data_IF_326994202012
#
_entry.id   IF_326994202012
#
_cell.length_a   1.000
_cell.length_b   1.000
_cell.length_c   1.000
_cell.angle_alpha   90.00
_cell.angle_beta   90.00
_cell.angle_gamma   90.00
#
_symmetry.space_group_name_H-M   'P 1'
#
loop_
_entity.id
_entity.type
_entity.pdbx_description
1 polymer ?
#
# COMPACT_ATOMS: atom_id res chain seq x y z
N UNK A 1 -0.32 16.72 -6.05
CA UNK A 1 -0.70 15.53 -6.60
C UNK A 1 -2.13 15.03 -5.59
N UNK A 2 -3.02 14.41 -6.71
CA UNK A 2 -4.42 14.28 -6.24
C UNK A 2 -4.57 12.89 -5.42
N UNK A 3 -5.59 12.30 -5.12
CA UNK A 3 -5.66 11.60 -4.59
C UNK A 3 -5.75 10.47 -5.48
N UNK A 4 -5.69 8.92 -4.89
CA UNK A 4 -5.67 8.45 -5.98
C UNK A 4 -7.46 7.04 -5.36
N UNK A 5 -7.61 6.11 -6.06
CA UNK A 5 -8.68 5.06 -5.79
C UNK A 5 -8.06 3.59 -5.42
N UNK A 6 -9.33 2.84 -4.72
CA UNK A 6 -9.29 1.35 -4.26
C UNK A 6 -10.19 0.98 -4.97
N UNK A 7 -9.76 0.26 -5.87
CA UNK A 7 -10.28 -0.63 -6.46
C UNK A 7 -10.03 -2.07 -6.55
N UNK A 8 -10.91 -3.03 -6.75
CA UNK A 8 -11.63 -4.18 -6.96
C UNK A 8 -11.03 -5.01 -8.50
N UNK A 9 -10.16 -5.67 -8.08
CA UNK A 9 -9.88 -6.46 -9.53
C UNK A 9 -11.41 -7.61 -9.77
N UNK A 10 -11.73 -7.53 -11.37
CA UNK A 10 -12.73 -8.67 -11.40
C UNK A 10 -12.19 -9.48 -12.17
N UNK A 11 -11.19 -8.92 -13.27
CA UNK A 11 -10.51 -9.99 -13.89
C UNK A 11 -9.92 -9.77 -15.36
N UNK A 12 -9.66 -10.52 -16.51
CA UNK A 12 -9.05 -9.50 -17.54
C UNK A 12 -10.38 -10.24 -18.66
N UNK A 13 -10.05 -9.32 -20.01
CA UNK A 13 -10.47 -9.81 -20.68
C UNK A 13 -10.08 -9.37 -22.21
N UNK A 14 -10.65 -8.82 -23.11
CA UNK A 14 -10.04 -8.09 -24.44
C UNK A 14 -10.86 -7.54 -24.82
N UNK A 15 -10.41 -6.49 -25.46
CA UNK A 15 -11.20 -5.18 -26.41
C UNK A 15 -10.51 -5.25 -27.59
N UNK A 16 -11.52 -5.07 -28.71
CA UNK A 16 -10.91 -4.80 -30.41
C UNK A 16 -10.89 -3.07 -30.70
N UNK A 17 -9.87 -2.96 -30.82
CA UNK A 17 -9.67 -0.89 -31.23
C UNK A 17 -10.16 -1.62 -32.99
N UNK A 18 -10.22 -0.31 -33.09
CA UNK A 18 -11.10 0.26 -34.38
C UNK A 18 -10.38 0.12 -35.40
N UNK A 19 -8.71 -0.18 -35.56
CA UNK A 19 -7.82 -1.14 -36.38
C UNK A 19 -7.27 -2.20 -36.26
N UNK A 20 -8.59 -3.00 -35.52
CA UNK A 20 -8.61 -4.45 -35.37
C UNK A 20 -7.92 -4.95 -34.33
N UNK A 21 -6.90 -4.48 -33.80
CA UNK A 21 -6.03 -4.90 -32.47
C UNK A 21 -7.07 -5.47 -31.50
N UNK A 22 -6.17 -6.22 -31.21
CA UNK A 22 -6.59 -6.83 -29.89
C UNK A 22 -5.86 -6.27 -28.43
N UNK A 23 -6.54 -5.38 -27.01
CA UNK A 23 -6.31 -4.73 -26.99
C UNK A 23 -6.28 -5.93 -25.68
N UNK A 24 -5.17 -6.11 -24.46
CA UNK A 24 -5.79 -7.00 -23.21
C UNK A 24 -5.77 -6.11 -22.36
N UNK A 25 -7.34 -6.33 -21.47
CA UNK A 25 -7.69 -5.18 -20.46
C UNK A 25 -7.81 -6.06 -19.08
N UNK A 26 -7.64 -5.57 -17.81
CA UNK A 26 -7.72 -5.66 -16.60
C UNK A 26 -9.31 -4.82 -16.30
N UNK A 27 -10.23 -5.30 -15.72
CA UNK A 27 -11.02 -4.64 -15.35
C UNK A 27 -11.46 -4.78 -14.11
N UNK A 28 -11.79 -3.35 -13.45
CA UNK A 28 -11.58 -3.07 -11.84
C UNK A 28 -12.59 -1.99 -11.85
N UNK A 29 -13.46 -2.57 -10.60
CA UNK A 29 -14.30 -2.28 -10.24
C UNK A 29 -14.53 -1.47 -8.60
N UNK A 30 -14.87 0.32 -9.14
CA UNK A 30 -14.95 0.72 -7.73
C UNK A 30 -16.31 0.53 -6.90
N UNK A 31 -15.82 -0.42 -5.84
CA UNK A 31 -17.08 -0.60 -4.71
C UNK A 31 -17.31 -0.02 -3.52
N UNK A 32 -17.93 1.18 -4.07
CA UNK A 32 -18.31 1.92 -2.89
C UNK A 32 -17.22 3.36 -2.47
N UNK A 33 -16.02 3.70 -3.39
CA UNK A 33 -14.79 4.47 -2.29
C UNK A 33 -15.12 5.38 -2.27
N UNK A 34 -14.59 5.42 -0.93
CA UNK A 34 -15.32 7.07 -0.44
C UNK A 34 -14.52 7.28 0.82
N UNK A 35 -14.07 8.73 0.98
CA UNK A 35 -13.23 9.39 1.89
C UNK A 35 -13.69 8.98 3.34
N UNK A 36 -13.29 8.65 4.19
CA UNK A 36 -13.29 8.33 5.99
C UNK A 36 -12.58 9.25 6.35
N UNK A 37 -11.58 10.17 6.11
CA UNK A 37 -10.84 10.74 7.39
C UNK A 37 -9.66 11.55 6.07
N UNK A 38 -9.53 12.91 6.66
CA UNK A 38 -8.14 13.66 6.16
C UNK A 38 -7.44 13.66 7.38
N UNK A 39 -5.58 13.91 6.35
CA UNK A 39 -4.69 14.01 7.35
C UNK A 39 -4.15 15.96 7.18
N UNK A 40 -3.61 16.48 8.79
CA UNK A 40 -3.44 17.63 8.23
C UNK A 40 -2.55 17.81 8.47
N UNK A 41 -1.36 19.13 8.26
CA UNK A 41 -0.20 19.55 8.67
C UNK A 41 -0.28 19.78 10.25
N UNK A 42 -1.34 20.11 10.68
CA UNK A 42 -1.29 20.79 12.03
C UNK A 42 -1.57 19.34 13.07
N UNK A 43 -2.33 18.63 12.81
CA UNK A 43 -2.81 17.13 13.56
C UNK A 43 -1.45 16.69 13.42
N UNK A 44 -1.79 15.99 11.98
CA UNK A 44 -0.82 14.69 11.88
C UNK A 44 1.22 14.99 11.45
N UNK A 45 1.45 16.06 11.06
CA UNK A 45 2.46 16.22 10.48
C UNK A 45 2.71 15.75 8.90
N UNK A 46 1.37 15.45 8.27
CA UNK A 46 1.39 15.32 7.01
C UNK A 46 0.03 15.71 6.51
N UNK A 47 -0.22 15.27 4.96
CA UNK A 47 -1.50 15.99 4.02
C UNK A 47 -1.65 14.76 3.40
N UNK A 48 -3.10 13.88 3.73
CA UNK A 48 -3.44 12.86 2.77
C UNK A 48 -4.98 12.75 3.15
N UNK A 49 -5.28 11.49 2.42
CA UNK A 49 -6.72 11.40 2.04
C UNK A 49 -6.85 10.34 2.43
N UNK A 50 -7.70 9.61 3.69
CA UNK A 50 -7.90 7.98 3.89
C UNK A 50 -9.47 7.41 3.38
N UNK A 51 -9.36 6.46 2.33
CA UNK A 51 -10.26 6.27 1.38
C UNK A 51 -10.74 4.81 2.31
N UNK A 52 -11.84 4.51 2.24
CA UNK A 52 -12.75 3.56 2.45
C UNK A 52 -13.26 2.66 1.17
N UNK A 53 -12.84 1.31 1.26
CA UNK A 53 -13.53 0.81 -0.44
C UNK A 53 -14.40 -0.80 0.49
N UNK A 54 -15.65 -1.12 -0.45
CA UNK A 54 -16.31 -2.52 -0.23
C UNK A 54 -17.29 -2.01 1.49
N UNK A 55 -17.70 -2.85 1.25
CA UNK A 55 -18.83 -2.75 2.68
C UNK A 55 -18.54 -3.85 3.56
N UNK A 56 -17.86 -3.43 4.69
CA UNK A 56 -18.13 -5.04 5.84
C UNK A 56 -19.13 -5.32 7.10
N UNK A 57 -19.38 -6.61 6.93
CA UNK A 57 -20.27 -6.43 8.08
C UNK A 57 -20.26 -5.76 9.53
N UNK A 58 -21.07 -4.71 10.04
CA UNK A 58 -20.81 -4.12 11.33
C UNK A 58 -20.54 -5.31 12.32
N UNK A 59 -20.98 -6.59 12.44
CA UNK A 59 -19.72 -7.72 13.30
C UNK A 59 -18.66 -7.86 13.32
N UNK A 60 -18.22 -7.91 12.32
CA UNK A 60 -16.86 -8.29 11.85
C UNK A 60 -15.72 -7.44 12.65
N UNK A 61 -16.49 -5.72 12.44
CA UNK A 61 -15.66 -4.92 12.66
C UNK A 61 -15.83 -4.44 14.44
N UNK A 62 -13.65 -4.46 14.80
CA UNK A 62 -13.81 -3.93 16.15
C UNK A 62 -14.44 -2.56 16.37
N UNK A 63 -14.22 -2.75 17.57
CA UNK A 63 -15.23 -1.43 18.61
C UNK A 63 -13.98 -0.05 18.66
N UNK A 64 -12.84 0.03 18.08
CA UNK A 64 -12.07 1.35 17.95
C UNK A 64 -12.71 1.65 15.94
N UNK A 65 -12.65 0.98 15.25
CA UNK A 65 -12.90 0.94 14.01
C UNK A 65 -14.30 1.34 13.86
N UNK A 66 -14.94 0.72 14.44
CA UNK A 66 -16.66 1.66 14.91
C UNK A 66 -16.61 2.83 15.16
N UNK A 67 -15.75 3.16 16.02
CA UNK A 67 -16.14 4.55 16.20
C UNK A 67 -15.17 5.53 15.59
N UNK A 68 -13.72 4.97 14.41
CA UNK A 68 -13.29 5.56 13.78
C UNK A 68 -14.58 6.47 12.08
N UNK A 69 -15.32 4.97 11.79
CA UNK A 69 -16.28 5.43 11.43
C UNK A 69 -17.37 6.41 11.27
N UNK A 70 -17.80 6.11 12.97
CA UNK A 70 -18.82 6.74 13.32
C UNK A 70 -18.56 8.70 13.48
N UNK A 71 -16.94 8.95 14.01
CA UNK A 71 -16.92 9.94 13.96
C UNK A 71 -17.09 10.64 12.40
N UNK A 72 -16.49 9.93 11.03
CA UNK A 72 -16.62 9.99 9.27
C UNK A 72 -18.07 9.90 9.18
N UNK A 73 -19.07 9.40 9.99
CA UNK A 73 -20.27 9.29 9.81
C UNK A 73 -20.28 8.63 8.07
N UNK A 74 -19.27 7.10 8.14
CA UNK A 74 -19.54 6.68 6.93
C UNK A 74 -20.21 4.70 7.63
N UNK A 75 -20.24 3.91 6.78
CA UNK A 75 -20.45 2.90 6.90
C UNK A 75 -19.23 2.12 6.99
N UNK A 76 -19.26 1.00 7.88
CA UNK A 76 -17.85 0.62 8.04
C UNK A 76 -17.51 -0.27 6.79
N UNK A 77 -16.11 0.13 6.13
CA UNK A 77 -15.49 -0.20 5.05
C UNK A 77 -14.68 -1.64 5.19
N UNK A 78 -14.30 -2.39 3.95
CA UNK A 78 -13.49 -3.87 3.91
C UNK A 78 -12.29 -3.40 4.15
N UNK A 79 -11.86 -2.38 3.48
CA UNK A 79 -10.34 -1.86 2.88
C UNK A 79 -10.89 -0.43 3.47
N UNK A 80 -9.11 -0.01 3.97
CA UNK A 80 -9.02 1.24 4.00
C UNK A 80 -7.24 1.15 3.63
N UNK A 81 -7.21 2.56 3.00
CA UNK A 81 -5.62 2.83 1.85
C UNK A 81 -5.98 4.65 2.47
N UNK A 82 -4.41 5.08 2.61
CA UNK A 82 -4.35 6.31 2.77
C UNK A 82 -3.44 6.75 1.52
N UNK A 83 -3.68 7.99 0.60
CA UNK A 83 -3.30 8.61 -0.66
C UNK A 83 -2.51 9.74 -0.23
N UNK A 84 -1.17 10.37 0.07
CA UNK A 84 -1.01 11.57 0.45
C UNK A 84 -0.98 12.10 -0.94
N UNK A 85 -1.58 13.47 -1.00
CA UNK A 85 -2.16 14.32 -1.53
C UNK A 85 -1.16 15.90 -1.35
N UNK A 86 -1.55 17.11 -2.43
CA UNK A 86 -0.69 18.16 -2.49
C UNK A 86 -2.42 18.76 -1.09
N UNK A 87 -1.89 20.03 -0.80
CA UNK A 87 -3.23 20.40 0.26
C UNK A 87 -4.12 20.89 -0.49
N UNK A 88 -4.38 21.65 -1.72
CA UNK A 88 -4.71 21.81 -2.55
C UNK A 88 -5.66 20.61 -2.89
N UNK A 89 -5.34 19.42 -2.75
CA UNK A 89 -6.13 17.99 -3.49
C UNK A 89 -6.84 17.22 -2.05
N UNK A 90 -6.87 18.01 -1.42
CA UNK A 90 -7.95 17.83 -0.23
C UNK A 90 -9.32 17.45 -0.71
N UNK A 91 -10.06 16.39 -0.22
CA UNK A 91 -11.90 15.81 -0.25
C UNK A 91 -12.27 15.83 0.70
N UNK A 92 -13.34 15.96 1.07
CA UNK A 92 -14.21 16.19 1.45
C UNK A 92 -14.50 14.89 2.34
N UNK A 93 -14.70 14.77 3.94
CA UNK A 93 -14.94 13.51 4.45
C UNK A 93 -16.25 13.20 4.03
N UNK A 94 -16.44 12.07 3.55
CA UNK A 94 -18.06 11.20 3.32
C UNK A 94 -18.05 11.26 2.01
N UNK A 95 -17.20 12.36 1.00
CA UNK A 95 -17.31 12.30 -0.57
C UNK A 95 -16.89 10.54 -1.21
N UNK A 96 -17.88 10.97 -2.48
CA UNK A 96 -17.71 9.72 -3.15
C UNK A 96 -17.23 9.54 -4.61
N UNK A 97 -16.06 8.51 -4.28
CA UNK A 97 -15.01 8.71 -5.63
C UNK A 97 -15.69 8.48 -7.09
N UNK A 98 -15.69 8.72 -8.25
CA UNK A 98 -16.49 8.09 -9.48
C UNK A 98 -15.37 7.48 -10.14
N UNK A 99 -15.53 6.10 -10.78
CA UNK A 99 -14.42 6.20 -12.11
C UNK A 99 -14.15 7.34 -13.07
N UNK A 100 -14.81 8.19 -13.14
CA UNK A 100 -14.60 9.38 -14.26
C UNK A 100 -13.14 9.83 -13.71
N UNK A 101 -13.00 9.75 -12.26
CA UNK A 101 -11.06 9.97 -11.67
C UNK A 101 -10.81 10.23 -12.52
N UNK A 102 -10.11 8.90 -13.56
CA UNK A 102 -9.23 8.51 -14.80
C UNK A 102 -10.11 8.44 -15.82
N UNK A 103 -9.16 9.25 -16.60
CA UNK A 103 -9.49 9.42 -18.54
C UNK A 103 -8.69 8.37 -18.62
N UNK A 104 -9.21 8.12 -20.41
CA UNK A 104 -8.99 7.52 -21.48
C UNK A 104 -7.61 7.78 -21.65
N UNK A 105 -6.89 6.68 -22.19
CA UNK A 105 -5.54 7.68 -22.62
C UNK A 105 -4.54 7.80 -21.13
N UNK A 106 -4.74 8.03 -20.39
CA UNK A 106 -4.00 8.31 -18.52
C UNK A 106 -3.23 7.39 -18.39
N UNK A 107 -1.57 7.45 -17.94
CA UNK A 107 -0.95 6.67 -17.50
C UNK A 107 -1.46 6.54 -15.96
N UNK A 108 -1.62 5.23 -15.42
CA UNK A 108 -1.78 5.23 -13.98
C UNK A 108 -0.59 4.02 -13.24
N UNK A 109 -0.52 4.40 -11.77
CA UNK A 109 0.76 3.10 -11.25
C UNK A 109 -0.58 2.50 -10.45
N UNK A 110 -0.22 1.01 -10.24
CA UNK A 110 -1.33 0.36 -9.30
C UNK A 110 -0.61 -0.29 -8.83
N UNK A 111 -1.06 -0.65 -7.39
CA UNK A 111 -0.35 -0.99 -6.37
C UNK A 111 -1.06 -2.06 -5.86
N UNK A 112 -0.44 -3.68 -5.96
CA UNK A 112 -1.48 -4.92 -4.99
C UNK A 112 -0.85 -5.80 -4.73
N UNK A 113 -1.23 -6.79 -3.74
CA UNK A 113 -0.45 -7.73 -3.54
C UNK A 113 -0.51 -8.96 -4.39
N UNK A 114 0.19 -9.35 -4.58
CA UNK A 114 0.39 -10.85 -5.56
C UNK A 114 -0.22 -12.06 -5.19
N UNK A 115 -0.57 -12.79 -5.71
CA UNK A 115 -0.85 -13.82 -5.66
C UNK A 115 0.11 -14.61 -4.85
N UNK A 116 0.07 -15.56 -3.36
CA UNK A 116 0.41 -16.35 -2.96
C UNK A 116 0.97 -17.72 -3.70
N UNK A 117 2.73 -17.79 -3.89
CA UNK A 117 2.39 -19.55 -4.15
C UNK A 117 3.65 -20.43 -3.68
N UNK A 118 3.46 -20.19 -2.03
CA UNK A 118 4.58 -20.76 -0.83
C UNK A 118 5.91 -20.68 -0.90
N UNK A 119 6.20 -21.24 -0.47
CA UNK A 119 7.71 -21.60 -0.60
C UNK A 119 7.89 -22.54 -1.93
N UNK A 120 9.08 -21.84 -2.78
CA UNK A 120 9.50 -22.57 -3.86
C UNK A 120 10.84 -22.50 -4.21
N UNK A 121 11.27 -23.14 -5.15
CA UNK A 121 12.81 -23.52 -5.25
C UNK A 121 13.11 -22.57 -6.20
N UNK A 122 14.41 -22.08 -6.32
CA UNK A 122 15.39 -21.29 -6.85
C UNK A 122 14.79 -21.39 -8.68
N UNK A 123 14.69 -22.46 -9.35
CA UNK A 123 14.21 -22.35 -10.63
C UNK A 123 12.99 -21.43 -10.65
N UNK A 124 11.85 -21.84 -9.84
CA UNK A 124 10.36 -21.00 -9.90
C UNK A 124 10.69 -19.86 -9.47
N UNK A 125 11.42 -20.02 -8.12
CA UNK A 125 11.22 -18.12 -7.79
C UNK A 125 12.27 -17.22 -8.99
N UNK A 126 13.38 -17.43 -9.11
CA UNK A 126 13.74 -16.71 -10.19
C UNK A 126 14.82 -17.21 -11.52
N UNK A 127 14.28 -18.25 -12.18
CA UNK A 127 14.25 -18.69 -13.45
C UNK A 127 15.75 -19.34 -13.30
N UNK A 128 16.57 -19.99 -12.26
CA UNK A 128 17.55 -21.06 -12.45
C UNK A 128 17.45 -21.90 -13.66
N UNK A 129 18.24 -22.72 -14.14
CA UNK A 129 18.27 -23.81 -15.23
C UNK A 129 18.12 -24.54 -14.39
N UNK A 130 19.01 -25.09 -13.04
CA UNK A 130 19.39 -26.03 -12.42
C UNK A 130 20.32 -26.92 -13.48
N UNK A 131 20.70 -28.29 -12.53
CA UNK A 131 21.41 -28.96 -13.18
C UNK A 131 21.38 -30.17 -14.07
N UNK A 132 21.72 -31.16 -14.81
CA UNK A 132 21.56 -31.53 -15.79
C UNK A 132 20.62 -33.03 -15.32
N UNK A 133 20.24 -33.68 -16.62
CA UNK A 133 19.24 -34.65 -16.18
C UNK A 133 19.84 -35.85 -16.01
N UNK A 134 20.82 -36.00 -16.74
CA UNK A 134 21.53 -37.41 -16.86
C UNK A 134 23.36 -36.91 -16.21
N UNK A 135 24.29 -38.07 -17.30
CA UNK A 135 25.78 -37.71 -16.39
C UNK A 135 25.74 -37.72 -14.75
N UNK A 136 25.54 -38.27 -14.39
CA UNK A 136 25.40 -38.88 -12.93
C UNK A 136 24.84 -38.31 -12.15
N UNK A 137 24.05 -36.99 -12.67
CA UNK A 137 23.89 -36.42 -11.30
C UNK A 137 22.83 -36.69 -10.83
N UNK A 138 22.07 -37.22 -9.63
CA UNK A 138 21.42 -37.66 -8.29
C UNK A 138 20.80 -36.47 -7.63
N UNK A 139 19.56 -36.57 -7.60
CA UNK A 139 18.77 -35.84 -6.59
C UNK A 139 18.48 -34.59 -6.91
N UNK A 140 19.72 -33.60 -7.23
CA UNK A 140 20.17 -32.71 -7.41
C UNK A 140 19.39 -31.91 -8.49
N UNK A 141 18.64 -32.39 -9.27
CA UNK A 141 18.63 -31.51 -10.61
C UNK A 141 17.77 -30.27 -10.91
N UNK A 142 16.88 -29.93 -9.60
CA UNK A 142 16.59 -28.92 -9.34
C UNK A 142 17.14 -27.54 -8.12
N UNK A 143 18.29 -28.08 -7.91
CA UNK A 143 18.89 -27.31 -7.39
C UNK A 143 19.87 -25.91 -7.95
N UNK A 144 19.98 -24.60 -7.05
CA UNK A 144 20.61 -22.92 -7.19
C UNK A 144 22.12 -23.56 -7.91
N UNK A 145 22.67 -25.13 -7.43
CA UNK A 145 24.04 -24.55 -7.96
C UNK A 145 25.17 -24.00 -6.68
N UNK A 146 26.43 -23.48 -7.56
CA UNK A 146 27.25 -23.10 -5.82
C UNK A 146 26.52 -21.50 -5.20
N UNK A 147 26.73 -21.53 -4.33
CA UNK A 147 26.46 -20.19 -3.17
C UNK A 147 27.43 -19.31 -3.31
N UNK A 148 28.55 -19.55 -3.63
CA UNK A 148 29.80 -18.50 -3.60
C UNK A 148 31.06 -19.58 -3.90
N UNK A 149 32.20 -18.54 -3.46
CA UNK A 149 33.59 -19.24 -3.46
C UNK A 149 33.75 -19.96 -2.59
N UNK A 150 35.19 -20.64 -2.42
CA UNK A 150 35.28 -21.27 -1.15
C UNK A 150 35.35 -20.33 0.22
N UNK A 151 37.03 -20.35 1.10
CA UNK A 151 37.68 -19.74 1.90
C UNK A 151 37.39 -18.46 2.17
N UNK A 152 38.11 -17.53 0.73
CA UNK A 152 37.84 -16.22 0.00
C UNK A 152 36.54 -16.25 -0.95
N UNK A 153 35.88 -15.36 -0.23
CA UNK A 153 35.43 -14.58 0.79
C UNK A 153 34.72 -15.31 2.14
N UNK A 154 34.76 -16.28 2.22
CA UNK A 154 34.51 -17.03 3.48
C UNK A 154 32.55 -17.20 3.60
N UNK A 155 32.18 -16.43 2.89
CA UNK A 155 30.50 -15.67 3.04
C UNK A 155 29.73 -15.67 2.01
N UNK A 156 28.49 -16.25 1.86
CA UNK A 156 27.53 -15.84 1.24
C UNK A 156 27.32 -14.80 1.02
N UNK A 157 27.18 -13.70 -0.35
CA UNK A 157 26.73 -12.50 -0.55
C UNK A 157 25.40 -12.15 -0.08
N UNK A 158 25.07 -10.80 0.41
CA UNK A 158 23.86 -10.30 0.70
C UNK A 158 23.08 -10.14 -0.97
N UNK A 159 21.96 -10.56 -1.20
CA UNK A 159 20.61 -10.95 -2.28
C UNK A 159 21.34 -12.28 -2.64
N UNK A 160 21.61 -12.49 -2.29
CA UNK A 160 22.47 -14.34 -3.33
C UNK A 160 20.43 -14.80 -3.35
N UNK A 161 20.28 -15.27 -4.89
CA UNK A 161 19.01 -15.79 -5.28
C UNK A 161 18.83 -17.57 -4.67
N UNK A 162 18.05 -17.40 -3.60
CA UNK A 162 17.38 -18.69 -3.05
C UNK A 162 16.71 -18.77 -3.09
N UNK A 163 15.81 -20.18 -2.83
CA UNK A 163 14.35 -20.43 -2.36
C UNK A 163 14.43 -20.02 -1.51
N UNK A 164 12.83 -19.71 -1.68
CA UNK A 164 12.13 -19.11 -0.65
C UNK A 164 10.33 -18.82 -0.97
N UNK A 165 9.80 -18.25 0.16
CA UNK A 165 8.43 -17.74 -0.08
C UNK A 165 8.60 -16.86 -1.28
N UNK A 166 7.59 -17.11 -2.75
CA UNK A 166 7.27 -16.77 -3.74
C UNK A 166 5.35 -16.12 -3.86
N UNK A 167 5.65 -14.67 -4.25
CA UNK A 167 4.37 -14.16 -4.22
C UNK A 167 3.85 -13.66 -3.04
N UNK A 168 2.40 -13.65 -3.01
CA UNK A 168 2.15 -12.56 -1.64
C UNK A 168 2.96 -11.58 -0.80
N UNK A 169 3.04 -10.45 -1.43
CA UNK A 169 4.09 -9.28 -1.98
C UNK A 169 3.73 -8.37 -2.26
N UNK A 170 3.53 -7.16 -1.96
CA UNK A 170 3.14 -5.57 -2.38
C UNK A 170 3.59 -5.36 -4.09
N UNK A 171 3.47 -5.20 -4.55
CA UNK A 171 3.87 -4.80 -6.14
C UNK A 171 3.69 -3.81 -6.68
N UNK A 172 4.34 -2.87 -7.40
CA UNK A 172 3.29 -1.95 -8.10
C UNK A 172 3.60 -1.77 -9.59
N UNK A 173 2.71 -1.96 -10.24
CA UNK A 173 2.93 -2.17 -11.95
C UNK A 173 2.17 -0.81 -11.88
N UNK A 174 3.44 0.10 -12.98
CA UNK A 174 4.02 1.16 -13.52
C UNK A 174 3.23 1.18 -14.94
N UNK A 175 3.13 3.08 -14.78
CA UNK A 175 2.79 3.39 -16.52
C UNK A 175 1.76 2.29 -16.81
N UNK A 176 0.80 1.98 -16.34
CA UNK A 176 -0.34 1.23 -16.97
C UNK A 176 -1.79 2.50 -17.68
N UNK A 177 -1.87 1.98 -18.87
CA UNK A 177 -2.48 2.77 -19.62
C UNK A 177 -4.20 2.77 -19.46
N UNK A 178 -4.75 3.68 -19.28
CA UNK A 178 -6.53 3.70 -18.83
C UNK A 178 -7.17 3.16 -20.39
N UNK A 179 -7.76 2.46 -20.29
CA UNK A 179 -8.18 1.99 -22.06
C UNK A 179 -10.03 2.94 -22.10
N UNK A 180 -10.39 2.85 -20.62
CA UNK A 180 -11.94 3.22 -20.94
C UNK A 180 -12.09 3.42 -19.19
N UNK A 181 -12.96 4.08 -19.05
CA UNK A 181 -14.25 3.96 -17.76
C UNK A 181 -15.66 4.06 -18.29
N UNK A 182 -15.81 3.33 -16.90
CA UNK A 182 -17.40 3.26 -17.09
C UNK A 182 -17.85 3.84 -15.97
N UNK A 183 -18.50 5.03 -15.89
CA UNK A 183 -19.28 5.33 -14.79
C UNK A 183 -20.13 4.84 -13.85
N UNK A 184 -21.35 4.62 -15.15
CA UNK A 184 -22.36 3.98 -14.54
C UNK A 184 -22.11 3.12 -13.87
N UNK A 185 -21.52 1.60 -14.01
CA UNK A 185 -21.03 0.44 -13.20
C UNK A 185 -19.95 0.82 -12.66
N UNK A 186 -19.37 1.74 -12.30
CA UNK A 186 -18.02 2.19 -11.39
C UNK A 186 -16.82 1.47 -12.32
N UNK A 187 -16.58 1.00 -13.48
CA UNK A 187 -15.57 0.09 -14.21
C UNK A 187 -14.34 0.97 -14.63
N UNK A 188 -12.95 0.30 -14.19
CA UNK A 188 -12.07 1.35 -15.16
C UNK A 188 -11.25 0.32 -15.86
N UNK A 189 -10.95 0.01 -17.18
CA UNK A 189 -10.05 -0.51 -17.88
C UNK A 189 -8.85 -0.31 -18.05
N UNK A 190 -7.44 -1.40 -17.80
CA UNK A 190 -6.89 -0.80 -17.66
C UNK A 190 -5.97 -1.67 -18.87
N UNK A 191 -5.07 -1.23 -19.57
CA UNK A 191 -4.04 -2.35 -20.17
C UNK A 191 -3.26 -2.90 -19.45
N UNK A 192 -3.43 -4.00 -20.46
CA UNK A 192 -2.43 -5.45 -19.82
C UNK A 192 -2.71 -5.89 -18.49
N UNK A 193 -1.76 -6.48 -17.88
CA UNK A 193 -1.79 -7.66 -16.44
C UNK A 193 -2.09 -6.51 -15.29
N UNK A 194 -2.40 -6.78 -13.84
CA UNK A 194 -2.07 -5.94 -12.84
C UNK A 194 -1.81 -6.78 -11.73
N UNK A 195 -1.11 -6.47 -10.64
CA UNK A 195 -1.21 -7.32 -9.25
C UNK A 195 -2.36 -7.70 -8.69
N UNK A 196 -2.26 -9.16 -8.31
CA UNK A 196 -2.82 -9.63 -7.61
C UNK A 196 -3.80 -10.99 -8.45
N UNK A 197 -4.70 -11.98 -7.31
CA UNK A 197 -5.56 -12.57 -8.08
C UNK A 197 -7.00 -11.84 -7.94
N UNK A 198 -7.88 -11.99 -8.89
CA UNK A 198 -9.12 -12.17 -9.00
C UNK A 198 -9.80 -11.49 -7.78
N UNK A 199 -10.69 -11.11 -7.60
CA UNK A 199 -11.04 -10.10 -6.20
C UNK A 199 -10.45 -9.43 -5.57
N UNK A 200 -9.07 -9.41 -5.77
CA UNK A 200 -8.57 -8.76 -4.60
C UNK A 200 -8.69 -7.48 -4.70
N UNK A 201 -7.74 -6.38 -3.96
CA UNK A 201 -8.13 -4.81 -3.44
C UNK A 201 -6.68 -4.12 -4.53
N UNK A 202 -6.95 -3.78 -4.84
CA UNK A 202 -5.40 -2.65 -5.36
C UNK A 202 -5.78 -0.77 -5.73
N UNK A 203 -4.56 -0.59 -5.28
CA UNK A 203 -4.71 0.65 -4.92
C UNK A 203 -3.60 1.71 -6.63
N UNK A 204 -4.66 2.15 -7.20
CA UNK A 204 -4.29 3.09 -8.26
C UNK A 204 -4.61 4.55 -7.97
N UNK A 205 -3.20 5.14 -8.37
CA UNK A 205 -2.65 6.20 -8.51
C UNK A 205 -2.08 6.92 -9.84
N UNK A 206 -1.98 8.00 -10.07
CA UNK A 206 -1.64 8.45 -11.08
C UNK A 206 0.07 8.28 -11.31
N UNK A 207 0.56 8.05 -12.18
CA UNK A 207 1.71 7.70 -12.62
C UNK A 207 2.32 8.61 -12.22
N UNK A 208 3.72 7.87 -11.36
CA UNK A 208 4.53 9.00 -10.50
C UNK A 208 5.93 9.67 -12.06
N UNK A 209 6.16 8.56 -12.73
CA UNK A 209 6.71 8.93 -14.46
C UNK A 209 5.69 9.87 -15.51
N UNK A 210 4.68 9.64 -15.51
CA UNK A 210 4.61 10.39 -16.44
C UNK A 210 3.20 11.71 -15.94
N UNK A 211 3.10 12.41 -17.20
CA UNK A 211 2.11 13.60 -16.09
C UNK A 211 1.00 13.70 -16.46
N UNK A 212 0.16 14.24 -15.40
CA UNK A 212 -1.12 14.13 -15.51
C UNK A 212 -2.13 15.07 -16.86
N UNK A 213 -3.21 14.35 -17.67
CA UNK A 213 -3.31 15.00 -18.52
C UNK A 213 -4.22 16.14 -18.20
N UNK A 214 -4.01 17.27 -18.50
CA UNK A 214 -4.73 18.52 -18.58
C UNK A 214 -6.76 18.16 -18.25
N UNK A 215 -6.78 17.07 -18.90
CA UNK A 215 -8.34 16.76 -18.75
C UNK A 215 -9.01 16.18 -17.53
N UNK A 216 -7.96 15.76 -16.70
CA UNK A 216 -8.63 14.81 -15.37
C UNK A 216 -8.97 15.64 -14.19
N UNK A 217 -9.68 15.31 -13.54
CA UNK A 217 -10.85 16.42 -12.11
C UNK A 217 -10.06 16.29 -11.48
N UNK A 218 -9.91 17.47 -11.22
CA UNK A 218 -8.96 18.31 -9.90
C UNK A 218 -9.97 18.68 -8.72
N UNK A 219 -10.00 18.22 -7.46
CA UNK A 219 -8.58 17.95 -7.03
C UNK A 219 -9.21 16.17 -6.91
N UNK A 220 -10.71 15.52 -7.09
CA UNK A 220 -11.10 14.33 -7.77
C UNK A 220 -12.31 14.30 -8.25
N UNK A 221 -12.91 13.54 -9.10
CA UNK A 221 -14.06 13.36 -9.25
C UNK A 221 -14.89 12.77 -8.59
N UNK A 222 -16.09 13.56 -8.04
CA UNK A 222 -16.57 13.14 -6.55
C UNK A 222 -18.35 12.94 -6.96
N UNK A 223 -19.04 12.15 -7.12
CA UNK A 223 -19.79 11.57 -7.23
C UNK A 223 -21.34 11.38 -6.45
N UNK A 224 -22.78 12.41 -6.68
CA UNK A 224 -23.67 11.77 -5.37
C UNK A 224 -23.71 10.32 -4.92
N UNK A 225 -23.87 10.00 -4.13
CA UNK A 225 -24.26 8.84 -3.85
C UNK A 225 -25.56 8.01 -4.60
N UNK A 226 -25.62 6.75 -5.07
CA UNK A 226 -26.94 6.40 -5.55
C UNK A 226 -27.74 6.25 -4.72
N UNK A 227 -29.43 6.02 -4.86
CA UNK A 227 -30.53 5.94 -4.17
C UNK A 227 -30.01 4.61 -3.18
N UNK A 228 -29.79 3.55 -3.73
CA UNK A 228 -29.56 2.37 -3.37
C UNK A 228 -28.34 2.67 -2.03
N UNK A 229 -27.21 3.65 -2.55
CA UNK A 229 -25.97 3.55 -1.20
C UNK A 229 -26.95 4.50 -0.14
N UNK A 230 -27.61 5.26 -0.47
CA UNK A 230 -28.47 6.62 0.43
C UNK A 230 -29.57 5.49 1.22
N UNK A 231 -29.73 4.30 0.86
CA UNK A 231 -30.68 3.54 1.71
C UNK A 231 -30.37 2.21 2.15
N UNK A 232 -28.89 2.18 2.10
CA UNK A 232 -27.89 1.71 3.08
C UNK A 232 -27.47 2.27 3.96
N UNK A 233 -27.17 3.31 3.86
CA UNK A 233 -26.75 5.13 4.75
C UNK A 233 -28.02 4.98 5.91
N UNK A 234 -29.45 5.01 4.82
CA UNK A 234 -30.20 5.40 6.16
C UNK A 234 -31.00 4.22 6.73
N UNK A 235 -30.30 2.91 6.18
CA UNK A 235 -31.07 1.91 6.96
C UNK A 235 -30.35 2.05 8.39
N UNK A 236 -30.91 2.28 9.83
CA UNK A 236 -30.76 3.09 11.20
C UNK A 236 -29.82 1.91 11.94
N UNK A 237 -28.31 2.85 11.84
CA UNK A 237 -27.10 2.92 12.68
C UNK A 237 -27.97 2.90 14.09
N UNK A 238 -29.12 2.96 14.58
CA UNK A 238 -30.11 3.61 15.61
C UNK A 238 -30.08 1.72 16.39
N UNK A 239 -29.45 0.67 15.55
CA UNK A 239 -30.01 -0.42 16.63
C UNK A 239 -28.77 -1.17 16.99
N UNK A 240 -27.54 -0.35 16.26
CA UNK A 240 -25.69 -0.86 16.85
C UNK A 240 -25.55 -0.30 17.92
N UNK A 241 -26.26 1.43 18.35
CA UNK A 241 -25.11 2.14 19.02
C UNK A 241 -26.35 2.05 20.60
N UNK A 242 -27.50 1.84 20.65
CA UNK A 242 -27.88 1.51 21.98
C UNK A 242 -27.37 0.08 22.91
N UNK A 243 -26.62 -0.74 22.31
CA UNK A 243 -26.03 -1.65 22.61
C UNK A 243 -24.04 -1.56 22.97
N UNK A 244 -24.24 -0.39 22.98
CA UNK A 244 -22.61 -0.42 22.86
C UNK A 244 -22.32 0.92 23.94
N UNK A 245 -23.06 1.92 24.79
CA UNK A 245 -23.39 2.91 25.86
C UNK A 245 -24.14 2.20 26.92
N UNK A 246 -23.71 1.19 27.71
CA UNK A 246 -24.81 1.12 29.13
C UNK A 246 -24.66 2.80 29.81
N UNK A 247 -25.45 3.19 29.81
CA UNK A 247 -25.59 4.54 30.85
C UNK A 247 -24.57 4.36 31.96
N UNK A 248 -23.60 5.38 31.86
CA UNK A 248 -23.59 5.26 33.08
C UNK A 248 -24.03 5.72 33.87
N UNK A 249 -24.26 5.01 35.13
CA UNK A 249 -25.01 5.56 36.25
C UNK A 249 -24.48 6.38 37.06
N UNK A 250 -24.92 7.43 36.79
CA UNK A 250 -24.36 8.47 38.09
C UNK A 250 -24.85 7.74 39.29
N UNK A 251 -24.08 6.81 39.74
CA UNK A 251 -24.69 6.40 41.09
C UNK A 251 -24.31 7.06 42.31
N UNK A 252 -25.60 7.91 42.33
CA UNK A 252 -25.51 8.49 43.72
C UNK A 252 -25.18 7.44 44.76
N UNK A 253 -23.96 7.40 45.41
CA UNK A 253 -23.59 6.96 46.38
C UNK A 253 -24.86 6.57 47.45
N UNK A 254 -25.21 5.80 48.49
CA UNK A 254 -26.29 6.28 49.43
C UNK A 254 -25.41 6.66 50.65
N UNK A 255 -26.53 7.86 50.95
CA UNK A 255 -25.61 8.26 51.88
C UNK A 255 -25.74 7.82 52.92
N UNK A 256 -24.65 7.36 53.79
CA UNK A 256 -24.59 6.68 54.93
C UNK A 256 -25.24 7.68 55.72
N UNK A 257 -26.06 7.35 56.68
CA UNK A 257 -26.44 8.11 58.07
C UNK A 257 -25.75 7.60 58.79
N UNK A 258 -25.17 8.34 59.35
CA UNK A 258 -23.88 8.48 60.32
C UNK A 258 -25.22 8.49 61.89
N UNK A 259 -25.45 7.28 62.44
CA UNK A 259 -26.44 7.46 63.80
C UNK A 259 -25.07 7.67 64.92
N UNK A 260 -25.27 8.73 65.44
CA UNK A 260 -24.80 8.83 66.51
C UNK A 260 -25.44 8.13 67.83
N UNK A 261 -24.45 7.11 68.03
CA UNK A 261 -24.99 6.30 69.55
C UNK A 261 -23.86 7.23 70.21
N UNK A 262 -24.66 8.15 70.94
CA UNK A 262 -23.71 8.53 72.78
C UNK A 262 -24.35 7.29 73.55
N UNK A 263 -23.13 7.07 74.04
CA UNK A 263 -22.65 5.63 75.34
C UNK A 263 -22.08 6.33 76.33
N UNK A 264 -22.13 7.18 77.12
CA UNK A 264 -20.99 6.95 78.10
C UNK A 264 -20.85 6.30 78.82
N UNK A 265 -19.31 6.12 79.09
CA UNK A 265 -18.74 5.49 80.38
C UNK A 265 -17.36 5.22 80.32
N UNK A 266 -16.57 5.96 81.56
CA UNK A 266 -15.82 5.67 82.21
C UNK A 266 -14.68 4.61 82.01
N UNK A 267 -13.79 5.51 82.03
CA UNK A 267 -11.87 5.14 82.48
C UNK A 267 -12.01 3.39 83.03
N UNK A 268 -10.49 2.96 82.58
CA UNK A 268 -9.40 2.32 83.10
C UNK A 268 -8.71 1.35 82.05
N UNK A 269 -7.92 2.17 82.28
CA UNK A 269 -6.26 0.83 82.46
C UNK A 269 -5.74 0.50 80.88
N UNK A 270 -4.66 1.15 80.77
CA UNK A 270 -3.16 0.16 80.59
C UNK A 270 -2.86 -0.75 79.63
N UNK A 271 -2.10 -0.73 78.14
CA UNK A 271 -1.27 -1.51 77.98
C UNK A 271 -0.92 -1.55 76.19
N UNK A 272 0.17 -1.27 75.85
CA UNK A 272 1.02 -0.99 75.22
C UNK A 272 0.74 -2.34 74.42
N UNK A 273 0.76 -2.70 73.07
CA UNK A 273 1.38 -3.11 72.05
C UNK A 273 1.60 -2.86 70.56
N UNK A 274 2.48 -2.67 70.29
CA UNK A 274 2.48 -2.18 68.59
C UNK A 274 3.24 -3.47 68.11
N UNK A 275 1.73 -3.90 67.27
CA UNK A 275 2.74 -4.99 66.20
C UNK A 275 2.26 -4.00 64.58
N UNK A 276 3.38 -3.88 63.94
CA UNK A 276 3.66 -3.79 62.46
C UNK A 276 3.58 -5.30 61.84
N UNK A 277 2.52 -5.43 60.81
CA UNK A 277 2.20 -6.57 59.99
C UNK A 277 2.87 -6.24 58.42
N UNK A 278 4.22 -6.69 58.00
CA UNK A 278 4.60 -6.97 56.59
C UNK A 278 4.11 -7.68 56.26
N UNK A 279 3.56 -7.66 55.13
CA UNK A 279 2.93 -9.15 53.81
C UNK A 279 4.27 -8.68 53.15
N UNK A 280 4.65 -10.19 53.38
CA UNK A 280 5.96 -10.58 52.27
C UNK A 280 5.32 -11.06 51.73
N UNK A 281 5.54 -10.99 50.13
CA UNK A 281 5.28 -11.49 49.23
C UNK A 281 6.70 -12.89 48.42
N UNK A 282 6.02 -14.05 48.11
CA UNK A 282 6.66 -15.23 48.36
C UNK A 282 7.64 -14.98 47.06
N UNK A 283 8.74 -15.82 46.89
CA UNK A 283 9.60 -16.06 45.72
C UNK A 283 9.81 -17.60 46.53
N UNK A 284 10.05 -18.39 44.72
CA UNK A 284 10.64 -19.51 45.18
C UNK A 284 10.77 -19.95 43.51
N UNK A 285 12.02 -19.78 43.86
CA UNK A 285 13.39 -21.14 44.11
C UNK A 285 14.28 -21.59 43.62
N UNK A 286 15.48 -21.77 44.15
CA UNK A 286 17.17 -21.83 44.07
C UNK A 286 16.88 -23.09 43.22
N UNK A 287 18.17 -23.12 42.54
CA UNK A 287 18.93 -24.56 42.19
C UNK A 287 20.03 -24.99 41.38
N UNK A 288 21.32 -24.81 41.73
CA UNK A 288 22.35 -25.42 40.39
C UNK A 288 23.09 -24.86 40.07
N UNK A 289 24.15 -24.65 41.42
CA UNK A 289 26.08 -24.18 41.20
C UNK A 289 26.35 -25.78 40.27
N UNK A 290 27.08 -25.55 39.48
CA UNK A 290 28.91 -26.47 39.27
C UNK A 290 29.84 -25.16 38.99
N UNK A 291 30.76 -24.95 39.82
CA UNK A 291 32.34 -24.53 39.44
C UNK A 291 33.31 -25.23 38.94
N UNK A 292 33.87 -24.92 37.82
CA UNK A 292 35.51 -25.19 37.94
C UNK A 292 35.79 -24.05 36.67
N UNK A 293 37.26 -23.57 36.82
CA UNK A 293 37.90 -23.21 37.44
C UNK A 293 39.35 -21.94 36.35
N UNK A 294 40.18 -21.65 37.24
CA UNK A 294 40.67 -20.28 36.89
C UNK A 294 41.89 -21.20 35.92
N UNK A 295 42.21 -19.63 35.21
CA UNK A 295 43.75 -19.41 35.04
C UNK A 295 43.60 -18.24 34.36
N UNK A 296 44.69 -17.04 34.86
CA UNK A 296 45.37 -16.48 34.86
C UNK A 296 46.08 -16.46 33.46
N UNK A 297 46.64 -15.20 32.48
CA UNK A 297 47.78 -14.10 32.38
C UNK A 297 47.94 -13.26 31.87
N UNK A 298 47.88 -12.10 32.03
CA UNK A 298 48.85 -10.70 31.44
C UNK A 298 49.29 -10.54 30.11
N UNK A 299 49.29 -9.59 29.79
CA UNK A 299 49.56 -8.72 28.74
C UNK A 299 49.08 -7.44 28.20
N UNK A 300 49.38 -6.85 28.78
CA UNK A 300 49.50 -5.15 28.75
C UNK A 300 50.68 -4.84 27.37
N UNK A 301 49.58 -4.18 26.21
CA UNK A 301 50.59 -3.30 25.81
C UNK A 301 50.12 -2.21 25.31
N UNK A 302 49.39 -0.87 25.09
CA UNK A 302 49.28 0.62 24.86
C UNK A 302 50.14 0.76 23.72
N UNK A 303 49.75 1.14 22.36
CA UNK A 303 50.35 2.26 21.81
C UNK A 303 49.13 2.31 20.40
N UNK A 304 49.03 4.02 19.96
CA UNK A 304 48.56 4.88 19.21
C UNK A 304 49.72 5.64 18.83
N UNK A 305 49.58 6.72 17.85
CA UNK A 305 49.57 6.40 16.74
C UNK A 305 50.50 7.21 15.71
N UNK A 306 50.80 7.37 14.31
CA UNK A 306 51.36 7.92 13.50
C UNK A 306 50.35 8.52 12.54
N UNK A 307 50.37 9.36 12.14
CA UNK A 307 50.22 10.22 11.17
C UNK A 307 51.54 9.99 9.83
N UNK A 308 50.97 10.06 8.85
CA UNK A 308 51.77 10.03 7.76
C UNK A 308 51.17 10.55 6.45
N UNK A 309 50.94 11.99 5.85
CA UNK A 309 50.90 12.23 5.15
C UNK A 309 50.88 11.57 3.09
N UNK A 310 50.55 11.68 2.60
CA UNK A 310 51.55 11.23 1.27
C UNK A 310 50.52 11.34 0.03
N UNK A 311 50.22 12.91 -0.44
CA UNK A 311 49.82 13.40 -1.55
C UNK A 311 50.42 12.79 -3.00
N UNK A 312 49.94 12.21 -3.72
CA UNK A 312 50.37 12.08 -4.99
C UNK A 312 49.07 12.32 -6.16
N UNK A 313 49.53 13.62 -6.47
CA UNK A 313 48.58 13.97 -7.80
C UNK A 313 49.27 13.06 -8.97
N UNK A 314 47.48 12.38 -9.43
CA UNK A 314 47.35 12.37 -10.71
C UNK A 314 46.54 12.80 -11.65
N UNK A 315 47.04 13.31 -12.41
CA UNK A 315 46.82 14.14 -13.53
C UNK A 315 46.51 13.06 -14.59
N UNK A 316 45.22 13.82 -15.01
CA UNK A 316 44.02 12.71 -15.98
C UNK A 316 44.41 14.22 -16.99
N UNK A 317 45.12 12.79 -17.90
CA UNK A 317 45.34 13.62 -19.07
C UNK A 317 43.64 13.24 -20.23
N UNK A 318 43.17 15.34 -20.86
CA UNK A 318 41.71 14.98 -21.32
C UNK A 318 42.58 14.71 -22.72
N UNK A 319 42.17 13.15 -23.58
CA UNK A 319 42.56 13.56 -25.07
C UNK A 319 40.87 13.54 -25.52
N UNK A 320 40.78 15.23 -26.24
CA UNK A 320 39.45 15.57 -26.85
C UNK A 320 40.13 15.24 -28.57
N UNK A 321 38.90 14.04 -28.69
CA UNK A 321 39.46 13.68 -29.88
C UNK A 321 37.88 13.90 -30.74
N UNK A 322 38.19 15.48 -31.48
CA UNK A 322 37.27 15.71 -32.67
C UNK A 322 37.26 14.69 -33.73
N UNK A 323 35.97 14.02 -34.16
CA UNK A 323 35.64 14.23 -35.56
C UNK A 323 34.36 14.59 -35.85
N UNK A 324 34.10 15.59 -36.54
CA UNK A 324 34.62 15.68 -37.60
C UNK A 324 32.71 15.98 -38.87
N UNK A 325 32.49 17.36 -38.59
CA UNK A 325 31.10 17.58 -39.43
C UNK A 325 31.20 16.91 -40.56
N UNK A 326 30.47 16.52 -41.11
CA UNK A 326 29.51 17.24 -42.53
C UNK A 326 27.94 16.32 -42.78
N UNK A 327 26.98 16.76 -42.86
CA UNK A 327 26.64 16.81 -44.31
C UNK A 327 25.03 17.60 -44.34
N UNK A 328 25.52 18.81 -44.79
CA UNK A 328 24.43 19.59 -45.57
C UNK A 328 23.43 18.77 -46.12
N UNK A 329 22.29 18.36 -46.07
CA UNK A 329 21.61 18.52 -47.11
C UNK A 329 20.19 19.32 -47.43
N UNK A 330 20.14 20.37 -48.71
CA UNK A 330 19.47 20.28 -49.05
C UNK A 330 17.70 20.63 -48.78
N UNK A 331 17.56 22.06 -48.24
CA UNK A 331 16.11 22.77 -48.42
C UNK A 331 15.33 22.36 -49.87
N UNK A 332 14.65 21.56 -49.58
CA UNK A 332 13.54 21.59 -51.21
C UNK A 332 12.74 21.87 -51.07
N UNK A 333 12.11 23.21 -51.63
CA UNK A 333 10.81 23.94 -51.39
C UNK A 333 9.82 22.94 -52.46
N UNK A 334 8.70 22.43 -52.51
CA UNK A 334 7.57 22.04 -53.27
C UNK A 334 6.42 22.56 -53.06
N UNK A 335 5.94 23.62 -54.17
CA UNK A 335 5.00 24.36 -54.57
C UNK A 335 3.54 23.76 -54.14
N UNK A 336 2.54 24.50 -53.61
CA UNK A 336 1.42 24.23 -53.86
C UNK A 336 1.12 24.38 -55.35
N UNK A 337 0.34 23.35 -55.65
CA UNK A 337 -0.71 23.40 -57.09
C UNK A 337 -2.13 22.58 -56.42
N UNK A 338 -3.22 23.55 -56.35
CA UNK A 338 -4.98 22.93 -56.19
C UNK A 338 -5.15 22.61 -57.77
N UNK A 339 -6.14 21.49 -57.47
CA UNK A 339 -6.69 21.28 -58.87
C UNK A 339 -8.41 21.31 -58.71
N UNK A 340 -8.63 21.77 -59.02
CA UNK A 340 -9.90 22.71 -59.13
C UNK A 340 -10.98 21.74 -59.74
N UNK A 341 -12.09 22.49 -58.93
CA UNK A 341 -13.83 21.43 -59.16
C UNK A 341 -13.99 21.42 -60.31
N UNK A 342 -14.82 20.55 -60.73
CA UNK A 342 -15.76 19.89 -62.06
C UNK A 342 -17.10 19.48 -61.56
N UNK A 343 -18.08 20.07 -62.11
CA UNK A 343 -19.63 19.81 -61.72
C UNK A 343 -20.02 19.24 -63.07
N UNK A 344 -21.32 18.55 -62.44
CA UNK A 344 -21.99 18.41 -63.38
C UNK A 344 -21.95 17.02 -63.90
N UNK A 345 -23.03 16.41 -64.27
CA UNK A 345 -23.39 15.13 -64.86
C UNK A 345 -24.84 14.39 -64.34
N UNK A 346 -26.08 14.97 -64.15
CA UNK A 346 -27.26 14.29 -64.20
C UNK A 346 -27.19 13.01 -65.10
N UNK A 347 -28.08 11.85 -64.81
CA UNK A 347 -28.12 11.05 -65.49
C UNK A 347 -29.02 9.46 -65.60
N UNK A 348 -30.39 10.09 -65.49
CA UNK A 348 -31.54 9.08 -65.15
C UNK A 348 -31.55 8.38 -66.06
N UNK A 349 -32.01 6.74 -65.78
CA UNK A 349 -32.46 5.94 -66.09
C UNK A 349 -32.57 4.41 -65.64
N UNK A 350 -33.37 3.87 -64.82
CA UNK A 350 -34.82 2.92 -65.07
C UNK A 350 -33.98 1.40 -65.90
N UNK A 351 -34.91 0.50 -65.13
CA UNK A 351 -35.08 -0.78 -65.50
C UNK A 351 -34.07 -2.11 -65.39
N UNK A 352 -34.51 -3.13 -64.63
CA UNK A 352 -34.51 -4.40 -64.45
C UNK A 352 -34.87 -4.94 -63.16
#
# INVERSE_FOLDING_TARGET
VRTGVIAKKMGMTRLFAEDGRHVPVTVLALEGCQVVSQRTMDTDGYVAVQLGAGVAKAKNVTKPMRGHYGVAKVEPKATLAEFRVSEDAMVDVGAWLSAEHYIAGQEVDVTGQTQGKGFQGAMKRWGFGGLRATHGVSVSHRSHGSTGQRQDPGKVFKNKKMAGHMGDRQRTQQNLTVVGTDAARGLIFLRGSVPGAKGGWLLIRDAVKGPRPEGAPYPAAVREPSEDELRVIAAPVAETHADVVPPMDAGAGPAAEVETVVSDSSADDVGAVVHAAVVEGTAVGEGGTTEHGAATSDGVTEAAPMLADGSADVEVASDVVALGAVNEVATGEVSAEAPAANEEGTGDADRG
#
